data_IF_673228246722
#
_entry.id   IF_673228246722
#
_cell.length_a   1.000
_cell.length_b   1.000
_cell.length_c   1.000
_cell.angle_alpha   90.00
_cell.angle_beta   90.00
_cell.angle_gamma   90.00
#
_symmetry.space_group_name_H-M   'P 1'
#
loop_
_entity.id
_entity.type
_entity.pdbx_description
1 polymer ?
#
# COMPACT_ATOMS: atom_id res chain seq x y z
N UNK A 1 19.41 -5.01 3.35
CA UNK A 1 18.65 -4.69 4.69
C UNK A 1 17.37 -5.47 4.28
N UNK A 2 16.58 -5.78 5.15
CA UNK A 2 15.06 -6.22 4.57
C UNK A 2 13.63 -5.27 4.69
N UNK A 3 13.72 -5.01 3.40
CA UNK A 3 12.06 -4.14 2.95
C UNK A 3 11.30 -4.41 4.35
N UNK A 4 10.78 -5.61 4.43
CA UNK A 4 9.68 -5.80 5.25
C UNK A 4 10.35 -5.62 7.00
N UNK A 5 11.52 -4.83 6.91
CA UNK A 5 11.37 -4.52 8.67
C UNK A 5 11.51 -3.17 8.60
N UNK A 6 11.76 -2.69 7.34
CA UNK A 6 11.23 -1.12 7.32
C UNK A 6 9.66 -0.92 6.62
N UNK A 7 8.79 -1.41 6.48
CA UNK A 7 7.20 -1.35 5.58
C UNK A 7 6.60 -0.80 7.02
N UNK A 8 6.75 -0.92 8.65
CA UNK A 8 5.93 -0.53 9.13
C UNK A 8 6.52 1.09 9.62
N UNK A 9 7.65 1.63 9.73
CA UNK A 9 8.02 3.01 9.39
C UNK A 9 7.48 3.49 8.22
N UNK A 10 7.41 2.86 7.03
CA UNK A 10 7.31 3.38 6.01
C UNK A 10 5.83 3.75 5.83
N UNK A 11 5.01 3.30 6.28
CA UNK A 11 3.53 2.70 6.53
C UNK A 11 3.19 3.95 7.50
N UNK A 12 3.95 4.22 8.73
CA UNK A 12 3.70 5.49 9.59
C UNK A 12 3.83 7.02 8.96
N UNK A 13 5.03 7.04 8.19
CA UNK A 13 5.49 8.12 7.37
C UNK A 13 4.06 8.59 6.66
N UNK A 14 3.32 7.26 6.03
CA UNK A 14 2.50 7.61 4.79
C UNK A 14 1.54 7.99 5.86
N UNK A 15 0.85 7.41 6.48
CA UNK A 15 -0.26 7.80 7.53
C UNK A 15 0.07 8.98 8.25
N UNK A 16 1.18 9.54 8.93
CA UNK A 16 1.31 10.79 9.72
C UNK A 16 2.21 11.90 9.10
N UNK A 17 2.54 11.99 7.89
CA UNK A 17 3.22 12.77 7.41
C UNK A 17 2.72 13.10 5.77
N UNK A 18 1.58 12.49 5.79
CA UNK A 18 0.67 12.57 4.12
C UNK A 18 1.68 11.97 3.16
N UNK A 19 2.96 11.82 3.60
CA UNK A 19 4.11 11.51 1.89
C UNK A 19 3.75 10.46 2.00
N UNK A 20 3.04 10.60 0.39
CA UNK A 20 2.94 9.11 -0.45
C UNK A 20 4.73 8.89 -0.66
N UNK A 21 4.46 7.68 -0.63
CA UNK A 21 6.03 7.08 -0.71
C UNK A 21 5.92 5.71 -1.76
N UNK A 22 6.88 5.65 -2.77
CA UNK A 22 7.26 4.77 -4.01
C UNK A 22 7.55 3.95 -3.29
N UNK A 23 7.21 2.54 -3.34
CA UNK A 23 7.71 0.79 -3.13
C UNK A 23 8.58 0.69 -4.31
N UNK A 24 9.90 0.70 -4.39
CA UNK A 24 10.44 0.11 -5.67
C UNK A 24 10.93 -0.91 -5.21
N UNK A 25 11.64 -2.17 -6.22
CA UNK A 25 12.20 -3.30 -6.50
C UNK A 25 12.75 -3.25 -7.61
N UNK A 26 14.05 -3.55 -7.13
CA UNK A 26 15.22 -3.00 -8.12
C UNK A 26 15.35 -1.50 -9.02
N UNK A 27 15.27 -0.54 -8.57
CA UNK A 27 14.67 0.96 -8.98
C UNK A 27 13.94 0.66 -9.52
N UNK A 28 13.06 -0.39 -10.07
CA UNK A 28 11.70 -0.11 -10.74
C UNK A 28 10.38 -0.21 -9.68
N UNK A 29 9.71 1.06 -10.17
CA UNK A 29 8.18 1.49 -9.10
C UNK A 29 7.47 0.14 -9.09
N UNK A 30 6.92 -0.52 -7.93
CA UNK A 30 5.79 -1.54 -7.81
C UNK A 30 4.28 -1.01 -7.28
N UNK A 31 5.08 -0.11 -5.73
CA UNK A 31 3.55 0.29 -5.08
C UNK A 31 3.65 2.03 -4.72
N UNK A 32 2.61 2.27 -4.21
CA UNK A 32 2.86 3.90 -3.87
C UNK A 32 1.55 3.69 -2.32
N UNK A 33 2.67 3.89 -1.38
CA UNK A 33 1.85 4.14 0.08
C UNK A 33 1.70 5.16 0.13
N UNK A 34 -0.12 5.17 0.13
CA UNK A 34 -1.15 6.27 1.05
C UNK A 34 -1.23 6.10 2.38
N UNK A 35 -1.60 7.28 2.91
CA UNK A 35 -3.05 7.07 3.93
C UNK A 35 -3.83 6.86 3.27
N UNK A 36 -4.67 6.18 4.83
CA UNK A 36 -5.96 5.44 4.57
C UNK A 36 -6.89 6.50 4.15
N UNK A 37 -6.68 7.46 4.60
CA UNK A 37 -7.59 8.88 4.41
C UNK A 37 -7.58 9.15 3.34
N UNK A 38 -6.83 9.51 2.39
CA UNK A 38 -6.36 10.06 1.57
C UNK A 38 -6.65 8.68 0.40
N UNK A 39 -6.57 7.02 0.06
CA UNK A 39 -7.37 6.73 -0.55
C UNK A 39 -8.72 6.73 -0.43
N UNK A 40 -9.34 6.92 0.57
CA UNK A 40 -10.96 6.78 0.45
C UNK A 40 -11.33 7.96 -0.09
N UNK A 41 -10.52 8.97 -0.39
CA UNK A 41 -11.25 10.79 -0.39
C UNK A 41 -10.77 10.51 -2.24
N UNK A 42 -9.92 9.41 -2.83
CA UNK A 42 -9.75 9.64 -3.93
C UNK A 42 -10.54 8.32 -4.87
N UNK A 43 -11.48 7.70 -4.09
CA UNK A 43 -12.41 6.41 -4.09
C UNK A 43 -11.98 5.93 -4.39
N UNK A 44 -11.11 5.06 -3.76
CA UNK A 44 -10.38 3.51 -3.22
C UNK A 44 -11.85 3.12 -2.97
N UNK A 45 -12.55 2.33 -3.88
CA UNK A 45 -13.08 1.10 -3.75
C UNK A 45 -12.28 0.19 -3.34
N UNK A 46 -13.39 -0.20 -1.38
CA UNK A 46 -13.13 -1.48 -0.96
C UNK A 46 -13.59 -2.75 -1.81
N UNK A 47 -12.77 -3.13 -2.61
CA UNK A 47 -12.47 -4.56 -3.93
C UNK A 47 -12.64 -5.40 -2.55
N UNK A 48 -14.00 -6.10 -2.38
CA UNK A 48 -14.13 -7.21 -1.12
C UNK A 48 -13.16 -8.12 -2.20
N UNK A 49 -12.20 -9.02 -1.34
CA UNK A 49 -11.44 -9.96 -1.66
C UNK A 49 -12.35 -11.35 -2.32
N UNK A 50 -12.24 -10.99 -3.67
CA UNK A 50 -12.94 -12.31 -4.34
C UNK A 50 -12.07 -13.58 -3.89
N UNK A 51 -12.69 -13.75 -3.27
CA UNK A 51 -12.42 -15.32 -2.32
C UNK A 51 -12.61 -16.37 -4.10
N UNK A 52 -11.20 -17.25 -4.55
CA UNK A 52 -11.05 -18.23 -5.59
C UNK A 52 -12.48 -18.90 -5.29
N UNK A 53 -13.19 -18.60 -5.89
CA UNK A 53 -14.36 -19.48 -6.27
C UNK A 53 -13.52 -21.00 -6.42
N UNK A 54 -13.59 -22.09 -5.56
CA UNK A 54 -13.48 -23.10 -6.16
C UNK A 54 -14.06 -24.12 -7.09
N UNK A 55 -12.89 -24.20 -8.27
CA UNK A 55 -14.45 -24.58 -9.65
C UNK A 55 -14.18 -26.19 -9.03
N UNK A 56 -15.27 -26.60 -8.90
CA UNK A 56 -15.91 -27.56 -8.32
C UNK A 56 -15.73 -28.62 -9.68
#
# INVERSE_FOLDING_TARGET
MDLRKQLGQRVDAAHFAGEATVVERHGTPRAVLVSYEWWVQHGGEETEPTEPTEAG
#
